data_IF_190553297687
#
_entry.id   IF_190553297687
#
_cell.length_a   1.000
_cell.length_b   1.000
_cell.length_c   1.000
_cell.angle_alpha   90.00
_cell.angle_beta   90.00
_cell.angle_gamma   90.00
#
_symmetry.space_group_name_H-M   'P 1'
#
loop_
_entity.id
_entity.type
_entity.pdbx_description
1 polymer ?
#
# COMPACT_ATOMS: atom_id res chain seq x y z
N UNK A 1 -19.91 19.25 -2.78
CA UNK A 1 -18.86 19.14 -1.40
C UNK A 1 -17.50 19.03 -1.85
N UNK A 2 -16.66 19.43 -1.59
CA UNK A 2 -15.25 19.44 -1.56
C UNK A 2 -14.20 19.16 -0.03
N UNK A 3 -13.63 18.67 0.09
CA UNK A 3 -12.64 18.25 0.85
C UNK A 3 -11.22 17.66 0.47
N UNK A 4 -10.60 19.01 1.11
CA UNK A 4 -8.88 18.09 1.06
C UNK A 4 -8.46 17.70 2.17
N UNK A 5 -7.84 16.84 2.03
CA UNK A 5 -7.66 15.64 2.56
C UNK A 5 -5.89 15.33 2.59
N UNK A 6 -4.80 14.52 3.03
CA UNK A 6 -3.69 14.34 3.18
C UNK A 6 -3.35 13.03 4.02
N UNK A 7 -4.51 12.52 4.56
CA UNK A 7 -4.13 11.24 4.98
C UNK A 7 -5.50 10.91 5.24
N UNK A 8 -5.56 9.12 5.19
CA UNK A 8 -5.93 8.20 4.98
C UNK A 8 -7.44 8.50 5.94
N UNK A 9 -7.12 8.45 7.29
CA UNK A 9 -8.09 8.67 8.57
C UNK A 9 -8.53 10.00 8.71
N UNK A 10 -8.00 10.71 8.18
CA UNK A 10 -9.21 11.97 8.00
C UNK A 10 -10.21 11.73 6.71
N UNK A 11 -9.53 11.45 6.14
CA UNK A 11 -10.40 10.77 4.34
C UNK A 11 -11.42 9.90 4.95
N UNK A 12 -11.47 8.96 5.90
CA UNK A 12 -12.26 8.76 6.59
C UNK A 12 -13.54 9.05 7.35
N UNK A 13 -12.72 9.71 7.70
CA UNK A 13 -13.24 11.01 8.77
C UNK A 13 -14.59 11.33 8.42
N UNK A 14 -14.15 12.08 6.94
CA UNK A 14 -14.76 13.19 6.37
C UNK A 14 -15.75 12.44 5.61
N UNK A 15 -15.72 10.94 5.49
CA UNK A 15 -16.80 10.25 4.10
C UNK A 15 -18.09 9.74 5.47
N UNK A 16 -17.47 9.27 6.53
CA UNK A 16 -18.09 9.04 7.27
C UNK A 16 -19.17 9.77 8.09
N UNK A 17 -18.57 11.93 8.52
CA UNK A 17 -19.42 12.94 8.57
C UNK A 17 -20.56 13.22 7.47
N UNK A 18 -20.13 12.90 5.96
CA UNK A 18 -21.02 13.65 5.19
C UNK A 18 -22.83 12.55 5.02
N UNK A 19 -21.92 11.05 5.46
CA UNK A 19 -22.88 10.65 5.31
C UNK A 19 -24.19 10.47 6.54
N UNK A 20 -23.20 10.64 8.02
CA UNK A 20 -24.84 11.05 9.04
C UNK A 20 -24.95 12.38 9.02
N UNK A 21 -24.44 13.56 8.12
CA UNK A 21 -25.14 14.60 8.08
C UNK A 21 -26.05 14.63 7.09
N UNK A 22 -26.21 13.66 6.34
CA UNK A 22 -27.20 13.23 5.46
C UNK A 22 -27.29 14.42 4.29
N UNK A 23 -26.13 14.85 3.63
CA UNK A 23 -25.79 16.30 3.13
C UNK A 23 -26.41 15.79 2.04
N UNK A 24 -27.00 16.97 1.31
CA UNK A 24 -27.53 17.12 -0.36
C UNK A 24 -25.95 17.35 -0.97
N UNK A 25 -26.07 16.28 -1.93
CA UNK A 25 -25.03 16.37 -2.63
C UNK A 25 -24.19 15.95 -2.73
N UNK A 26 -22.62 15.41 -4.42
CA UNK A 26 -21.58 14.74 -3.96
C UNK A 26 -20.40 14.81 -3.54
N UNK A 27 -19.81 14.48 -2.76
CA UNK A 27 -18.33 14.57 -1.87
C UNK A 27 -17.70 14.13 -3.22
N UNK A 28 -16.65 14.94 -3.18
CA UNK A 28 -15.40 15.04 -3.77
C UNK A 28 -13.83 15.52 -2.50
N UNK A 29 -13.26 14.38 -2.79
CA UNK A 29 -12.09 14.23 -1.78
C UNK A 29 -10.71 14.87 -3.45
N UNK A 30 -10.03 15.68 -2.32
CA UNK A 30 -8.73 16.77 -3.31
C UNK A 30 -7.63 16.39 -2.90
N UNK A 31 -6.90 15.75 -3.30
CA UNK A 31 -4.95 15.78 -2.89
C UNK A 31 -4.32 16.53 -3.50
N UNK A 32 -3.00 16.84 -3.07
CA UNK A 32 -1.77 16.76 -4.22
C UNK A 32 -0.59 16.24 -4.41
N UNK A 33 -0.44 15.56 -5.44
CA UNK A 33 1.00 14.57 -5.44
C UNK A 33 0.68 13.27 -4.69
N UNK A 34 -0.43 12.80 -4.80
CA UNK A 34 -1.39 11.24 -4.71
C UNK A 34 -0.85 10.59 -5.58
N UNK A 35 -0.89 11.04 -7.14
CA UNK A 35 -0.92 9.95 -8.16
C UNK A 35 0.33 10.75 -8.61
N UNK A 36 1.19 9.85 -9.50
CA UNK A 36 2.27 10.18 -10.26
C UNK A 36 2.12 10.40 -11.27
N UNK A 37 2.38 11.60 -11.87
CA UNK A 37 2.55 12.45 -13.29
C UNK A 37 3.71 12.01 -14.08
N UNK A 38 3.52 11.58 -15.43
CA UNK A 38 4.31 11.76 -15.86
C UNK A 38 5.63 13.13 -15.76
N UNK A 39 7.05 13.04 -15.64
CA UNK A 39 7.72 13.74 -15.41
C UNK A 39 8.12 14.10 -14.35
N UNK A 40 7.09 13.83 -13.34
CA UNK A 40 7.37 14.23 -11.61
C UNK A 40 8.40 13.14 -10.76
N UNK A 41 8.51 13.88 -9.62
CA UNK A 41 9.91 13.11 -9.02
C UNK A 41 9.09 12.24 -7.72
N UNK A 42 7.76 11.69 -7.82
CA UNK A 42 7.08 10.46 -7.12
C UNK A 42 5.68 11.40 -6.77
N UNK A 43 5.54 10.29 -6.27
CA UNK A 43 3.95 10.69 -5.19
C UNK A 43 3.83 10.53 -3.61
N UNK A 44 3.18 10.86 -2.68
CA UNK A 44 2.94 11.03 -1.56
C UNK A 44 2.37 9.86 -1.11
N UNK A 45 3.22 9.03 -0.82
CA UNK A 45 2.32 7.36 -0.32
C UNK A 45 0.64 7.84 0.85
N UNK A 46 0.94 8.78 1.82
CA UNK A 46 -0.21 8.75 2.84
C UNK A 46 -1.28 9.34 2.09
N UNK A 47 -1.25 10.58 0.59
CA UNK A 47 -1.89 10.66 -0.30
C UNK A 47 -2.68 9.45 -1.24
N UNK A 48 -1.63 8.70 -1.78
CA UNK A 48 -2.53 7.55 -2.33
C UNK A 48 -3.07 6.95 -1.99
N UNK A 49 -2.83 6.79 -0.36
CA UNK A 49 -3.74 5.81 0.89
C UNK A 49 -5.38 6.38 0.38
N UNK A 50 -5.47 7.64 0.53
CA UNK A 50 -6.67 8.44 0.29
C UNK A 50 -7.60 8.04 -0.79
N UNK A 51 -6.06 8.18 -2.05
CA UNK A 51 -7.11 7.48 -3.42
C UNK A 51 -7.54 6.11 -3.35
N UNK A 52 -7.00 5.54 -2.57
CA UNK A 52 -6.94 3.75 -2.36
C UNK A 52 -8.47 3.91 -1.36
N UNK A 53 -8.78 4.51 -0.28
CA UNK A 53 -9.97 4.63 0.40
C UNK A 53 -11.07 5.66 -0.25
N UNK A 54 -10.79 6.32 -1.34
CA UNK A 54 -11.97 7.03 -2.17
C UNK A 54 -12.46 6.31 -3.10
N UNK A 55 -11.71 5.34 -4.00
CA UNK A 55 -12.02 4.37 -4.69
C UNK A 55 -13.21 3.14 -4.08
N UNK A 56 -13.25 2.89 -2.70
CA UNK A 56 -13.90 2.20 -2.20
C UNK A 56 -15.14 2.85 -2.36
N UNK A 57 -15.14 4.02 -1.54
CA UNK A 57 -16.31 5.19 -0.89
C UNK A 57 -17.01 5.28 -2.06
N UNK A 58 -16.56 5.09 -3.73
CA UNK A 58 -17.30 5.41 -4.86
C UNK A 58 -18.21 3.77 -5.26
N UNK A 59 -17.53 2.85 -4.54
CA UNK A 59 -18.19 1.69 -4.49
C UNK A 59 -19.37 1.82 -3.47
N UNK A 60 -19.12 2.20 -2.95
CA UNK A 60 -20.09 1.98 -1.23
C UNK A 60 -21.28 2.60 -1.60
N UNK A 61 -20.48 3.92 -1.42
CA UNK A 61 -21.69 5.82 -1.77
C UNK A 61 -21.99 6.19 -2.64
N UNK A 62 -22.32 5.17 -3.84
CA UNK A 62 -22.56 5.56 -4.97
C UNK A 62 -23.28 7.00 -5.15
N UNK A 63 -24.43 7.05 -4.72
CA UNK A 63 -25.04 8.24 -4.74
C UNK A 63 -24.54 9.70 -4.14
N UNK A 64 -24.04 9.66 -2.92
CA UNK A 64 -23.29 10.53 -2.47
C UNK A 64 -21.59 10.75 -2.54
N UNK A 65 -21.16 10.34 -3.34
CA UNK A 65 -19.75 9.92 -3.82
C UNK A 65 -19.54 11.44 -5.44
N UNK A 66 -18.94 11.76 -5.45
CA UNK A 66 -18.60 12.67 -6.54
C UNK A 66 -17.21 12.48 -7.42
N UNK A 67 -15.88 12.15 -6.40
CA UNK A 67 -14.63 11.65 -6.91
C UNK A 67 -13.36 12.26 -6.45
N UNK A 68 -12.55 11.99 -6.65
CA UNK A 68 -11.16 11.98 -6.83
C UNK A 68 -10.22 12.75 -7.72
N UNK A 69 -10.16 14.04 -6.63
CA UNK A 69 -9.05 15.45 -7.63
C UNK A 69 -7.88 15.59 -7.09
N UNK A 70 -6.25 14.96 -8.06
CA UNK A 70 -4.91 15.34 -7.36
C UNK A 70 -4.86 16.66 -8.33
N UNK A 71 -4.18 17.38 -7.33
CA UNK A 71 -3.87 18.94 -7.57
C UNK A 71 -2.44 18.69 -7.81
N UNK A 72 -1.61 20.00 -8.71
CA UNK A 72 -0.21 20.37 -8.51
C UNK A 72 -0.26 20.53 -7.24
N UNK A 73 1.15 20.59 -6.89
CA UNK A 73 2.05 21.04 -5.52
C UNK A 73 1.52 22.46 -5.24
N UNK A 74 1.60 23.02 -5.85
CA UNK A 74 1.31 24.97 -6.41
C UNK A 74 0.49 24.99 -7.29
N UNK A 75 -0.70 25.05 -7.08
CA UNK A 75 -2.05 24.93 -7.98
C UNK A 75 -2.21 26.46 -8.21
N UNK A 76 -2.36 26.99 -9.54
CA UNK A 76 -2.65 28.57 -9.91
C UNK A 76 -4.22 28.54 -10.71
N UNK A 77 -4.73 30.04 -11.26
CA UNK A 77 -5.99 30.38 -10.84
C UNK A 77 -6.47 29.01 -12.32
N UNK A 78 -5.79 28.67 -13.35
CA UNK A 78 -6.22 28.15 -14.19
C UNK A 78 -6.54 26.54 -13.77
N UNK A 79 -5.20 25.99 -12.51
CA UNK A 79 -6.23 24.84 -12.29
C UNK A 79 -7.27 24.68 -11.34
N UNK A 80 -7.40 25.96 -10.64
CA UNK A 80 -8.70 25.80 -10.01
C UNK A 80 -9.92 26.36 -10.93
N UNK A 81 -9.52 26.55 -11.31
CA UNK A 81 -10.54 26.88 -13.01
C UNK A 81 -10.88 25.29 -13.46
N UNK A 82 -10.13 24.92 -13.65
CA UNK A 82 -10.29 23.51 -14.12
C UNK A 82 -10.93 22.62 -13.16
N UNK A 83 -10.92 22.63 -12.20
CA UNK A 83 -11.37 22.32 -10.92
C UNK A 83 -12.42 22.73 -11.15
N UNK A 84 -12.62 23.51 -11.04
CA UNK A 84 -14.32 23.84 -10.75
C UNK A 84 -14.83 23.53 -12.01
N UNK A 85 -14.33 23.51 -13.02
CA UNK A 85 -14.96 22.78 -14.31
C UNK A 85 -15.17 21.02 -14.06
N UNK A 86 -14.55 20.36 -13.58
CA UNK A 86 -14.42 19.45 -13.32
C UNK A 86 -15.79 18.85 -11.97
N UNK A 87 -15.40 19.51 -11.12
CA UNK A 87 -16.95 19.32 -10.59
C UNK A 87 -18.00 19.81 -10.80
N UNK A 88 -18.33 20.18 -11.74
CA UNK A 88 -19.21 20.75 -12.15
C UNK A 88 -20.34 20.25 -13.19
N UNK A 89 -19.23 19.43 -14.17
CA UNK A 89 -19.54 18.31 -15.06
C UNK A 89 -19.55 17.02 -14.23
N UNK A 90 -19.01 16.77 -13.44
CA UNK A 90 -19.20 15.10 -12.79
C UNK A 90 -19.09 13.77 -13.96
N UNK A 91 -18.12 14.11 -15.03
CA UNK A 91 -17.85 12.95 -16.28
C UNK A 91 -17.05 12.04 -15.63
N UNK A 92 -16.00 12.31 -14.80
CA UNK A 92 -14.91 11.48 -14.82
C UNK A 92 -14.99 10.90 -12.91
N UNK A 93 -14.94 10.30 -12.49
CA UNK A 93 -14.62 10.11 -10.61
C UNK A 93 -13.34 9.92 -10.39
N UNK A 94 -12.31 10.07 -11.01
CA UNK A 94 -10.60 10.22 -10.64
C UNK A 94 -10.10 10.82 -12.05
N UNK A 95 -9.80 12.40 -11.16
CA UNK A 95 -8.59 13.31 -12.34
C UNK A 95 -7.54 13.50 -11.50
N UNK A 96 -6.42 13.80 -12.02
CA UNK A 96 -5.18 14.46 -11.85
C UNK A 96 -5.62 15.72 -12.88
N UNK A 97 -4.89 16.95 -12.28
CA UNK A 97 -4.74 18.10 -13.08
C UNK A 97 -3.36 18.31 -13.03
N UNK A 98 -3.18 18.79 -13.77
CA UNK A 98 -1.45 19.49 -14.10
C UNK A 98 -1.40 20.71 -14.94
N UNK A 99 -0.46 21.65 -15.35
CA UNK A 99 0.12 22.35 -15.95
C UNK A 99 -0.76 22.86 -17.44
N UNK A 100 -0.87 21.43 -18.07
CA UNK A 100 -0.75 21.50 -19.14
C UNK A 100 -2.57 21.15 -18.99
N UNK A 101 -3.42 20.59 -18.47
CA UNK A 101 -4.48 20.06 -18.07
C UNK A 101 -5.12 19.32 -17.37
N UNK A 102 -5.84 18.26 -17.56
CA UNK A 102 -6.65 17.44 -16.78
C UNK A 102 -6.18 15.89 -17.34
N UNK A 103 -5.34 15.11 -16.52
CA UNK A 103 -5.33 13.74 -17.27
C UNK A 103 -6.31 12.65 -16.48
N UNK A 104 -6.65 11.45 -16.64
CA UNK A 104 -7.60 10.68 -16.06
C UNK A 104 -6.88 9.01 -16.09
N UNK A 105 -6.97 8.61 -15.23
CA UNK A 105 -6.13 6.99 -14.83
C UNK A 105 -7.11 5.96 -15.54
N UNK A 106 -6.25 5.00 -16.64
CA UNK A 106 -6.91 4.13 -17.20
C UNK A 106 -5.81 2.83 -16.97
N UNK A 107 -6.69 1.76 -16.50
CA UNK A 107 -5.97 0.25 -16.90
C UNK A 107 -5.61 0.19 -18.08
N UNK A 108 -4.57 -0.68 -18.38
CA UNK A 108 -4.22 -0.86 -19.58
C UNK A 108 -3.50 -2.42 -19.56
N UNK A 109 -3.64 -2.78 -20.68
CA UNK A 109 -2.90 -4.15 -20.39
C UNK A 109 -1.31 -4.10 -20.95
N UNK A 110 -0.58 -4.13 -19.94
CA UNK A 110 1.06 -4.35 -19.67
C UNK A 110 1.18 -5.28 -20.89
N UNK A 111 2.53 -4.62 -21.77
CA UNK A 111 2.75 -5.26 -22.87
C UNK A 111 4.52 -5.85 -21.89
N UNK A 112 4.56 -7.22 -22.36
CA UNK A 112 5.47 -8.05 -21.77
C UNK A 112 6.76 -7.41 -21.86
N UNK A 113 7.67 -7.19 -21.50
CA UNK A 113 8.70 -6.57 -21.33
C UNK A 113 9.88 -7.76 -21.45
N UNK A 114 10.90 -8.13 -21.68
CA UNK A 114 12.17 -8.69 -21.84
C UNK A 114 12.68 -8.97 -20.25
N UNK A 115 12.23 -10.29 -20.03
CA UNK A 115 12.37 -10.61 -18.42
C UNK A 115 13.92 -10.44 -17.98
N UNK A 116 14.69 -9.80 -17.34
CA UNK A 116 15.61 -10.17 -16.78
C UNK A 116 15.94 -11.59 -15.78
N UNK A 117 16.75 -12.10 -16.15
CA UNK A 117 16.70 -13.43 -14.98
C UNK A 117 17.51 -12.92 -13.67
N UNK A 118 16.01 -12.66 -12.62
CA UNK A 118 16.64 -12.96 -11.47
C UNK A 118 16.40 -13.96 -10.43
N UNK A 119 17.73 -13.83 -9.93
CA UNK A 119 17.85 -15.03 -8.62
C UNK A 119 18.41 -14.54 -7.44
N UNK A 120 17.85 -15.04 -6.09
CA UNK A 120 17.46 -15.06 -4.34
C UNK A 120 19.54 -14.54 -4.88
N UNK A 121 20.32 -14.05 -3.61
CA UNK A 121 21.51 -14.27 -3.61
C UNK A 121 21.85 -13.60 -2.13
N UNK A 122 22.73 -14.22 -1.02
CA UNK A 122 22.70 -13.40 0.06
C UNK A 122 21.75 -13.99 0.82
N UNK A 123 21.72 -12.65 1.70
CA UNK A 123 20.03 -12.79 2.84
C UNK A 123 19.25 -12.12 1.97
N UNK A 124 17.85 -12.87 2.22
CA UNK A 124 16.32 -12.01 1.62
C UNK A 124 15.97 -12.27 3.24
N UNK A 125 15.29 -11.06 3.62
CA UNK A 125 14.05 -10.84 4.63
C UNK A 125 12.52 -10.79 3.94
N UNK A 126 12.20 -11.69 4.57
CA UNK A 126 10.46 -11.76 4.21
C UNK A 126 9.72 -11.51 5.55
N UNK A 127 9.43 -10.09 5.10
CA UNK A 127 8.19 -10.07 6.54
C UNK A 127 7.00 -10.29 6.00
N UNK A 128 5.99 -11.06 7.25
CA UNK A 128 4.77 -12.07 7.79
C UNK A 128 5.44 -13.45 6.95
N UNK A 129 6.33 -13.38 6.72
CA UNK A 129 7.36 -15.06 6.47
C UNK A 129 6.66 -16.43 6.60
N UNK A 130 6.17 -16.12 8.09
CA UNK A 130 5.05 -17.58 8.32
C UNK A 130 3.89 -17.51 7.85
N UNK A 131 3.39 -16.57 7.32
CA UNK A 131 2.16 -15.74 6.79
C UNK A 131 1.80 -16.91 5.66
N UNK A 132 0.67 -16.99 4.79
CA UNK A 132 0.32 -18.23 3.65
C UNK A 132 0.90 -17.43 2.43
N UNK A 133 1.17 -16.01 2.01
CA UNK A 133 2.22 -15.30 1.30
C UNK A 133 3.52 -15.24 1.68
N UNK A 134 3.99 -15.40 2.45
CA UNK A 134 5.51 -15.28 3.11
C UNK A 134 5.97 -16.80 2.82
N UNK A 135 4.87 -17.66 3.34
CA UNK A 135 5.50 -18.68 2.98
C UNK A 135 5.83 -19.55 1.71
N UNK A 136 4.34 -19.11 1.05
CA UNK A 136 4.84 -19.54 -0.57
C UNK A 136 6.62 -18.31 -1.26
N UNK A 137 6.08 -17.72 -0.95
CA UNK A 137 7.64 -16.80 -1.30
C UNK A 137 8.70 -17.80 -1.25
N UNK A 138 8.44 -17.68 0.40
CA UNK A 138 10.30 -18.24 1.18
C UNK A 138 10.06 -20.01 0.36
N UNK A 139 9.41 -20.21 0.33
CA UNK A 139 9.30 -21.65 -0.43
C UNK A 139 10.29 -21.35 -1.80
N UNK A 140 9.26 -20.82 -3.03
CA UNK A 140 9.74 -20.03 -4.34
C UNK A 140 11.46 -19.42 -3.85
N UNK A 141 11.79 -18.74 -3.47
CA UNK A 141 12.87 -18.54 -3.02
C UNK A 141 13.79 -19.60 -2.54
N UNK A 142 13.43 -20.26 -1.85
CA UNK A 142 14.54 -21.52 -1.47
C UNK A 142 14.38 -22.44 -2.89
N UNK A 143 13.52 -22.66 -3.42
CA UNK A 143 14.02 -23.32 -4.98
C UNK A 143 14.61 -22.73 -6.08
N UNK A 144 14.52 -21.23 -6.51
CA UNK A 144 15.50 -20.82 -7.13
C UNK A 144 17.15 -21.28 -7.05
N UNK A 145 17.14 -21.51 -5.58
CA UNK A 145 18.88 -21.64 -5.09
C UNK A 145 19.20 -21.19 -3.78
N UNK A 146 20.55 -22.21 -3.27
CA UNK A 146 21.07 -21.60 -1.95
C UNK A 146 20.77 -20.36 -1.51
N UNK A 147 19.98 -19.78 -0.50
CA UNK A 147 20.01 -18.34 -0.04
C UNK A 147 20.19 -18.47 1.48
N UNK A 148 20.08 -17.77 1.98
CA UNK A 148 20.03 -17.27 3.65
C UNK A 148 18.51 -16.51 3.98
N UNK A 149 17.01 -17.25 4.20
CA UNK A 149 15.99 -17.08 4.73
C UNK A 149 15.94 -16.06 6.21
N UNK A 150 15.16 -15.02 6.08
CA UNK A 150 14.90 -14.25 7.42
C UNK A 150 13.51 -14.16 7.35
N UNK A 151 12.79 -14.70 8.28
CA UNK A 151 11.19 -14.91 8.41
C UNK A 151 11.06 -14.06 9.17
N UNK A 152 10.26 -13.17 9.28
CA UNK A 152 10.25 -12.40 10.29
C UNK A 152 8.87 -12.42 10.31
N UNK A 153 7.38 -12.59 11.46
CA UNK A 153 6.14 -12.25 12.36
C UNK A 153 6.47 -12.17 13.58
N UNK A 154 5.28 -11.33 13.62
CA UNK A 154 4.89 -11.45 15.40
C UNK A 154 4.75 -12.04 16.34
N UNK A 155 4.65 -13.50 15.94
CA UNK A 155 4.85 -15.04 16.56
C UNK A 155 6.03 -15.84 16.87
N UNK A 156 6.80 -15.33 15.48
CA UNK A 156 8.08 -15.93 14.73
C UNK A 156 7.73 -17.12 14.87
N UNK A 157 8.97 -17.94 15.79
CA UNK A 157 8.60 -19.52 15.53
C UNK A 157 7.83 -20.19 16.61
N UNK A 158 6.52 -19.54 17.14
CA UNK A 158 5.52 -20.37 17.34
C UNK A 158 4.44 -19.65 16.94
N UNK A 159 4.73 -19.26 15.69
CA UNK A 159 3.77 -19.22 14.55
C UNK A 159 3.30 -20.33 13.92
N UNK A 160 2.04 -20.80 13.78
CA UNK A 160 1.32 -21.96 13.66
C UNK A 160 1.94 -22.45 11.74
N UNK A 161 2.78 -23.76 12.29
CA UNK A 161 3.71 -24.71 11.41
C UNK A 161 4.73 -23.65 10.60
N UNK A 162 5.06 -22.99 11.84
CA UNK A 162 6.63 -21.95 11.51
C UNK A 162 7.88 -22.71 11.80
N UNK A 163 7.70 -24.28 12.23
CA UNK A 163 8.66 -25.87 12.48
C UNK A 163 8.94 -26.30 11.53
N UNK A 164 7.22 -26.83 10.72
CA UNK A 164 7.46 -27.49 9.36
C UNK A 164 7.46 -26.54 8.01
N UNK A 165 7.57 -25.39 8.56
CA UNK A 165 8.20 -24.46 7.24
C UNK A 165 9.55 -24.64 7.47
N UNK A 166 10.04 -23.94 8.45
CA UNK A 166 11.46 -23.91 8.52
C UNK A 166 12.29 -25.26 7.87
N UNK A 167 11.59 -26.79 8.18
CA UNK A 167 12.35 -27.93 8.37
C UNK A 167 12.83 -27.79 6.41
N UNK A 168 11.18 -27.47 6.14
CA UNK A 168 11.04 -28.00 4.07
C UNK A 168 12.36 -26.88 3.82
N UNK A 169 12.33 -25.33 4.01
CA UNK A 169 12.82 -24.73 3.79
C UNK A 169 14.33 -25.56 3.58
N UNK A 170 14.49 -25.58 4.67
CA UNK A 170 16.43 -26.21 5.05
C UNK A 170 16.52 -27.73 4.12
N UNK A 171 15.36 -28.75 3.58
CA UNK A 171 15.62 -29.60 2.74
C UNK A 171 15.57 -29.05 1.26
N UNK A 172 15.34 -28.24 1.04
CA UNK A 172 15.13 -27.30 -0.19
C UNK A 172 16.79 -27.12 -0.18
N UNK A 173 17.29 -26.72 0.66
CA UNK A 173 18.58 -26.61 0.66
C UNK A 173 19.05 -24.19 1.03
N UNK A 174 17.85 -24.15 1.76
CA UNK A 174 17.90 -22.96 2.34
C UNK A 174 18.78 -22.86 3.42
N UNK A 175 19.11 -21.34 4.36
CA UNK A 175 19.10 -21.27 5.56
C UNK A 175 18.64 -20.02 5.96
N UNK A 176 17.57 -21.08 6.69
CA UNK A 176 16.91 -20.53 7.65
C UNK A 176 16.92 -19.92 8.99
N UNK A 177 16.30 -18.80 9.03
CA UNK A 177 16.01 -18.15 10.53
C UNK A 177 14.40 -17.74 10.45
N UNK A 178 13.61 -17.80 11.78
CA UNK A 178 12.65 -17.37 11.88
C UNK A 178 12.72 -16.67 13.04
N UNK A 179 12.20 -15.18 13.22
CA UNK A 179 12.06 -14.64 14.01
C UNK A 179 10.89 -13.96 14.50
N UNK A 180 10.80 -13.34 16.12
CA UNK A 180 9.43 -12.73 16.57
C UNK A 180 10.12 -11.38 16.27
N UNK A 181 9.12 -10.72 15.36
CA UNK A 181 9.55 -9.14 15.16
C UNK A 181 8.42 -8.78 14.35
N UNK A 182 7.71 -7.42 15.02
CA UNK A 182 6.38 -6.87 14.55
C UNK A 182 7.39 -5.98 13.53
N UNK A 183 6.56 -5.45 12.46
CA UNK A 183 7.29 -4.27 11.53
C UNK A 183 6.83 -3.11 12.02
N UNK A 184 5.74 -3.14 12.71
CA UNK A 184 5.30 -1.74 13.64
C UNK A 184 6.36 -1.59 14.49
N UNK A 185 7.02 -2.17 15.29
CA UNK A 185 8.13 -1.33 16.01
C UNK A 185 9.17 -1.34 15.43
N UNK A 186 9.74 -0.03 15.15
CA UNK A 186 10.99 0.22 14.41
C UNK A 186 12.43 0.13 15.25
N UNK A 187 12.26 -0.32 16.55
CA UNK A 187 13.34 -0.76 16.79
C UNK A 187 13.58 -2.01 16.75
N UNK A 188 12.74 -3.11 17.06
CA UNK A 188 12.99 -4.32 17.13
C UNK A 188 13.50 -4.15 15.33
N UNK A 189 12.55 -4.19 14.58
CA UNK A 189 13.03 -4.05 12.76
C UNK A 189 14.30 -3.88 13.27
N UNK A 190 15.23 -2.68 13.40
CA UNK A 190 16.13 -1.89 13.04
C UNK A 190 17.47 -3.11 13.99
N UNK A 191 17.00 -3.51 14.79
CA UNK A 191 17.61 -4.57 15.48
C UNK A 191 17.39 -6.15 14.68
N UNK A 192 16.73 -6.48 14.07
CA UNK A 192 16.54 -7.86 12.75
C UNK A 192 17.48 -7.05 11.75
N UNK A 193 17.51 -6.37 11.08
CA UNK A 193 18.84 -5.88 9.82
C UNK A 193 19.59 -5.24 10.45
N UNK A 194 20.07 -4.84 11.54
CA UNK A 194 21.26 -4.69 12.20
C UNK A 194 21.97 -6.12 11.67
N UNK A 195 21.51 -7.30 12.26
CA UNK A 195 22.18 -8.36 12.72
C UNK A 195 21.98 -9.14 11.67
N UNK A 196 21.07 -9.02 10.47
CA UNK A 196 21.24 -10.37 9.01
C UNK A 196 21.40 -9.56 7.88
N UNK A 197 21.40 -7.65 7.88
CA UNK A 197 21.35 -7.19 6.57
C UNK A 197 21.46 -7.44 5.17
N UNK A 198 20.30 -8.08 5.29
CA UNK A 198 19.70 -8.27 3.84
C UNK A 198 19.97 -7.54 2.63
N UNK A 199 20.29 -8.49 1.64
CA UNK A 199 20.45 -7.95 0.48
C UNK A 199 19.06 -7.79 -0.56
N UNK A 200 18.32 -8.54 0.20
CA UNK A 200 16.68 -8.22 -0.74
C UNK A 200 15.34 -8.08 0.93
N UNK A 201 14.73 -7.51 0.08
CA UNK A 201 13.66 -7.48 0.91
C UNK A 201 12.18 -7.92 0.37
N UNK A 202 11.37 -8.99 0.91
CA UNK A 202 9.88 -8.96 0.54
C UNK A 202 9.03 -8.93 1.52
N UNK A 203 8.02 -7.83 1.72
CA UNK A 203 7.37 -7.51 2.50
C UNK A 203 6.24 -8.32 1.99
N UNK A 204 5.49 -9.15 2.84
CA UNK A 204 4.06 -9.54 3.04
C UNK A 204 3.28 -9.66 4.03
N UNK A 205 3.80 -8.69 5.00
CA UNK A 205 3.05 -8.33 6.43
C UNK A 205 2.00 -7.77 5.87
N UNK A 206 0.90 -8.22 6.30
CA UNK A 206 -0.39 -7.52 6.43
C UNK A 206 -1.32 -8.53 6.25
N UNK A 207 -2.57 -7.92 6.64
CA UNK A 207 -4.11 -8.82 6.76
C UNK A 207 -5.11 -8.52 5.96
N UNK A 208 -5.65 -8.81 4.79
CA UNK A 208 -7.23 -8.57 4.49
C UNK A 208 -8.15 -8.35 6.08
N UNK A 209 -8.24 -7.50 6.32
CA UNK A 209 -9.63 -6.94 7.43
C UNK A 209 -10.96 -6.58 6.63
N UNK A 210 -11.98 -7.23 6.65
CA UNK A 210 -13.04 -6.57 6.00
C UNK A 210 -13.41 -6.09 6.94
N UNK A 211 -13.84 -4.28 6.71
CA UNK A 211 -14.66 -3.37 7.56
C UNK A 211 -15.36 -2.37 6.48
N UNK A 212 -16.27 -2.34 6.69
CA UNK A 212 -17.48 -1.21 6.13
C UNK A 212 -16.94 0.19 6.73
N UNK A 213 -17.07 1.02 5.33
CA UNK A 213 -16.49 1.96 5.91
C UNK A 213 -17.25 3.07 6.84
N UNK A 214 -18.66 2.56 7.12
CA UNK A 214 -19.48 3.30 7.81
C UNK A 214 -19.31 3.10 9.38
N UNK A 215 -18.89 1.78 9.99
CA UNK A 215 -18.81 1.59 11.09
C UNK A 215 -17.04 1.52 11.40
N UNK A 216 -15.87 1.73 10.44
CA UNK A 216 -14.66 1.68 10.76
C UNK A 216 -14.48 2.53 11.55
N UNK A 217 -14.02 2.12 13.03
CA UNK A 217 -13.36 3.07 13.57
C UNK A 217 -11.57 3.24 13.18
N UNK A 218 -11.00 4.43 13.98
CA UNK A 218 -9.78 4.65 13.56
C UNK A 218 -8.90 3.19 14.22
N UNK A 219 -9.14 2.85 15.36
CA UNK A 219 -8.35 1.66 15.56
C UNK A 219 -8.18 0.92 15.06
N UNK A 220 -9.64 0.26 14.22
CA UNK A 220 -9.58 -0.47 13.37
C UNK A 220 -8.69 -0.15 11.94
N UNK A 221 -8.73 0.98 11.61
CA UNK A 221 -8.54 1.60 10.55
C UNK A 221 -6.81 0.95 10.75
N UNK A 222 -6.28 1.38 11.69
CA UNK A 222 -4.90 1.17 12.22
C UNK A 222 -4.55 0.15 12.26
N UNK A 223 -5.47 -1.15 12.82
CA UNK A 223 -5.37 -2.55 13.02
C UNK A 223 -5.09 -2.97 11.61
N UNK A 224 -5.70 -2.82 10.48
CA UNK A 224 -6.16 -3.31 9.31
C UNK A 224 -4.76 -2.66 8.51
N UNK A 225 -4.02 -1.54 8.46
CA UNK A 225 -3.20 -0.69 7.69
C UNK A 225 -1.77 -0.62 8.06
N UNK A 226 -1.70 -0.67 9.62
CA UNK A 226 -0.02 -0.25 10.27
C UNK A 226 0.62 -1.42 9.91
N UNK A 227 0.42 -2.58 9.72
CA UNK A 227 1.40 -3.18 9.37
C UNK A 227 2.36 -3.54 7.69
N UNK A 228 1.33 -2.94 7.07
CA UNK A 228 1.85 -2.12 5.54
C UNK A 228 2.04 -0.85 5.33
N UNK A 229 1.60 0.14 6.19
CA UNK A 229 2.03 1.49 5.86
C UNK A 229 3.25 1.22 6.77
N UNK A 230 2.99 1.33 8.33
CA UNK A 230 4.37 1.70 9.10
C UNK A 230 5.49 0.77 8.59
N UNK A 231 5.46 -0.43 8.62
CA UNK A 231 6.04 -1.75 8.18
C UNK A 231 6.68 -1.71 7.15
N UNK A 232 6.21 -1.11 5.77
CA UNK A 232 6.90 -0.21 4.53
C UNK A 232 7.51 0.95 4.84
N UNK A 233 7.59 1.62 5.18
CA UNK A 233 8.18 3.00 6.14
C UNK A 233 9.13 2.88 7.05
N UNK A 234 8.90 2.20 7.84
CA UNK A 234 10.13 1.61 8.58
C UNK A 234 11.40 0.83 7.72
N UNK A 235 11.18 -0.17 7.14
CA UNK A 235 11.81 -0.81 6.02
C UNK A 235 12.49 0.42 4.81
N UNK A 236 11.83 1.28 4.41
CA UNK A 236 12.37 2.13 3.30
C UNK A 236 13.38 2.99 4.38
N UNK A 237 13.15 3.96 5.52
CA UNK A 237 13.79 4.45 6.09
C UNK A 237 15.55 3.45 6.92
N UNK A 238 14.66 2.71 7.44
CA UNK A 238 16.08 2.02 8.00
C UNK A 238 17.10 1.06 7.00
N UNK A 239 16.22 0.84 5.68
CA UNK A 239 18.20 0.72 4.88
C UNK A 239 18.07 1.82 3.84
N UNK A 240 17.50 2.69 3.97
CA UNK A 240 17.64 3.96 3.00
C UNK A 240 18.37 3.63 1.76
N UNK A 241 19.59 4.42 1.14
CA UNK A 241 19.67 4.24 0.05
C UNK A 241 20.73 2.74 -0.01
N UNK A 242 20.90 2.29 0.93
CA UNK A 242 21.19 0.76 0.72
C UNK A 242 20.99 -0.13 -0.79
N UNK A 243 21.74 -0.65 -1.16
CA UNK A 243 21.44 -1.40 -2.65
C UNK A 243 21.27 -2.31 -1.87
N UNK A 244 19.87 -2.93 -2.49
CA UNK A 244 19.57 -4.12 -2.32
C UNK A 244 18.97 -4.67 -3.83
N UNK A 245 19.05 -6.23 -3.69
CA UNK A 245 19.47 -6.57 -5.12
C UNK A 245 17.25 -6.56 -5.50
N UNK A 246 16.80 -6.82 -4.52
CA UNK A 246 15.06 -6.51 -4.63
C UNK A 246 14.42 -5.26 -3.50
N UNK A 247 13.74 -4.99 -3.29
CA UNK A 247 12.72 -4.50 -2.96
C UNK A 247 11.43 -4.61 -3.24
N UNK A 248 10.71 -5.41 -2.57
CA UNK A 248 8.96 -6.09 -2.90
C UNK A 248 7.92 -5.89 -2.06
N UNK A 249 7.20 -5.20 -2.41
CA UNK A 249 5.86 -4.88 -1.46
C UNK A 249 4.89 -5.57 -2.11
N UNK A 250 3.84 -6.44 -1.62
CA UNK A 250 2.97 -7.09 -2.09
C UNK A 250 1.73 -6.22 -2.00
N UNK A 251 1.32 -5.91 -3.23
CA UNK A 251 -0.04 -4.86 -3.16
C UNK A 251 -1.18 -5.44 -3.02
N UNK A 252 -1.83 -5.18 -3.96
CA UNK A 252 -3.38 -5.56 -4.34
C UNK A 252 -4.15 -4.72 -5.23
N UNK A 253 -5.09 -5.41 -5.97
CA UNK A 253 -6.06 -4.77 -7.10
C UNK A 253 -6.96 -3.92 -6.23
N UNK A 254 -7.17 -4.33 -4.38
CA UNK A 254 -8.06 -3.54 -4.23
C UNK A 254 -7.73 -2.20 -4.25
N UNK A 255 -5.77 -1.89 -4.11
CA UNK A 255 -5.78 -0.36 -4.09
C UNK A 255 -5.40 0.25 -5.46
N UNK A 256 -5.70 -0.75 -6.45
CA UNK A 256 -5.58 0.25 -8.05
C UNK A 256 -6.85 0.73 -8.23
N UNK A 257 -8.13 0.03 -7.96
CA UNK A 257 -9.48 -0.14 -8.64
C UNK A 257 -10.42 -0.12 -7.75
N UNK A 258 -9.89 -0.36 -6.53
CA UNK A 258 -10.85 -0.53 -5.21
C UNK A 258 -11.57 -1.96 -4.98
N UNK A 259 -12.15 -2.20 -4.25
CA UNK A 259 -12.90 -3.34 -3.75
C UNK A 259 -14.30 -3.15 -2.33
N UNK A 260 -15.55 -3.24 -2.52
CA UNK A 260 -16.27 -3.10 -1.77
C UNK A 260 -16.31 -3.68 -0.07
N UNK A 261 -16.15 -3.18 0.77
CA UNK A 261 -15.81 -3.90 2.06
C UNK A 261 -14.13 -3.72 2.57
N UNK A 262 -13.53 -2.88 1.48
CA UNK A 262 -12.28 -3.55 1.50
C UNK A 262 -11.21 -1.43 1.52
N UNK A 263 -12.28 -0.72 2.21
CA UNK A 263 -11.48 0.57 2.24
C UNK A 263 -10.06 0.53 3.39
N UNK A 264 -10.04 0.26 4.19
CA UNK A 264 -8.89 0.13 4.79
C UNK A 264 -7.71 -0.59 4.02
N UNK A 265 -8.08 -1.66 3.56
CA UNK A 265 -6.82 -2.49 3.10
C UNK A 265 -6.38 -2.00 1.29
N UNK A 266 -7.59 -1.25 0.45
CA UNK A 266 -7.59 -0.60 -0.19
C UNK A 266 -6.56 0.78 -0.51
N UNK A 267 -7.00 1.49 0.62
CA UNK A 267 -5.85 2.92 1.60
C UNK A 267 -4.35 1.98 1.54
N UNK A 268 -4.11 0.71 2.28
CA UNK A 268 -2.87 0.06 2.46
C UNK A 268 -2.19 -0.15 1.13
N UNK A 269 -2.95 -0.63 0.76
CA UNK A 269 -2.26 -0.74 -1.03
C UNK A 269 -1.63 0.28 -2.22
N UNK A 270 -2.66 1.13 -1.98
CA UNK A 270 -2.89 2.39 -2.86
C UNK A 270 -1.37 3.07 -2.19
N UNK A 271 -1.06 3.20 -0.36
CA UNK A 271 0.75 3.32 -0.29
C UNK A 271 1.86 2.56 -0.61
N UNK A 272 1.20 1.76 -0.88
CA UNK A 272 2.83 0.68 -1.79
C UNK A 272 3.01 0.61 -2.87
N UNK A 273 2.20 1.11 -3.46
CA UNK A 273 2.11 1.31 -4.94
C UNK A 273 2.90 3.07 -5.13
N UNK A 274 2.66 4.11 -4.18
CA UNK A 274 3.58 5.11 -4.47
C UNK A 274 4.94 5.00 -3.67
#
# INVERSE_FOLDING_TARGET
MVACVDDPVGALSVVQAVGDAAVTGRLWLVTRGAVPVPGDRGCTPDRAAVWGLGRVAGLERPRSWGGLVDLPADPGDRDLTLLADILARGEEDQVVVTGDGALVPRLVRASSREAREWKPRGTVLVTGGTGALGGHVARWLAAEGPCRLVLTSRQGPAAPGAGELAAELTDLGAEVEIIACDVTDREALRTVLAEHSPDAVVHTAGAGILTDLDHCTAEQFAEATDAKLLGAAHLDELLGDRKLDAFVLFSSIAGVWGSSGQGAYAAANAYLDA
#
